data_IF_073451415917
#
_entry.id   IF_073451415917
#
_cell.length_a   1.000
_cell.length_b   1.000
_cell.length_c   1.000
_cell.angle_alpha   90.00
_cell.angle_beta   90.00
_cell.angle_gamma   90.00
#
_symmetry.space_group_name_H-M   'P 1'
#
loop_
_entity.id
_entity.type
_entity.pdbx_description
1 polymer ?
#
# COMPACT_ATOMS: atom_id res chain seq x y z
N UNK A 1 15.75 -13.77 11.93
CA UNK A 1 14.68 -12.90 13.21
C UNK A 1 13.42 -12.62 12.74
N UNK A 2 12.41 -13.21 13.44
CA UNK A 2 10.99 -12.69 13.22
C UNK A 2 11.09 -11.07 13.13
N UNK A 3 10.81 -10.28 11.95
CA UNK A 3 10.77 -9.14 12.14
C UNK A 3 9.29 -8.69 12.49
N UNK A 4 8.62 -7.86 13.84
CA UNK A 4 7.49 -7.40 13.99
C UNK A 4 6.79 -6.46 13.21
N UNK A 5 6.00 -6.68 12.54
CA UNK A 5 5.52 -5.33 11.56
C UNK A 5 5.34 -4.61 12.71
N UNK A 6 5.54 -3.06 12.03
CA UNK A 6 5.39 -1.68 13.40
C UNK A 6 4.35 -1.40 13.20
N UNK A 7 3.23 -2.21 11.80
CA UNK A 7 1.53 -1.83 11.66
C UNK A 7 1.37 -3.05 10.98
N UNK A 8 0.04 -3.32 11.38
CA UNK A 8 -0.47 -4.16 10.69
C UNK A 8 -2.06 -4.28 10.75
N UNK A 9 -2.87 -4.42 9.76
CA UNK A 9 -4.09 -3.36 9.81
C UNK A 9 -5.39 -4.71 8.60
N UNK A 10 -5.96 -5.26 8.79
CA UNK A 10 -6.87 -5.96 7.84
C UNK A 10 -8.52 -6.08 7.93
N UNK A 11 -9.37 -5.96 7.29
CA UNK A 11 -10.48 -6.20 7.25
C UNK A 11 -10.99 -6.64 5.93
N UNK A 12 -12.51 -7.07 6.07
CA UNK A 12 -13.61 -7.76 4.97
C UNK A 12 -14.69 -6.33 5.25
N UNK A 13 -14.96 -6.11 3.99
CA UNK A 13 -16.55 -4.84 3.94
C UNK A 13 -17.51 -5.83 3.59
N UNK A 14 -19.00 -5.04 3.65
CA UNK A 14 -20.08 -5.56 3.29
C UNK A 14 -20.34 -6.35 1.94
N UNK A 15 -19.59 -5.70 0.84
CA UNK A 15 -20.12 -6.78 -0.07
C UNK A 15 -18.18 -8.18 -0.35
N UNK A 16 -17.89 -8.24 0.43
CA UNK A 16 -17.07 -9.17 0.39
C UNK A 16 -15.41 -8.90 -0.26
N UNK A 17 -15.42 -8.02 -0.49
CA UNK A 17 -14.16 -7.06 -0.64
C UNK A 17 -13.41 -7.02 0.93
N UNK A 18 -11.86 -7.13 0.72
CA UNK A 18 -11.14 -6.95 1.78
C UNK A 18 -10.07 -6.10 1.59
N UNK A 19 -9.18 -5.55 2.60
CA UNK A 19 -8.10 -5.04 2.87
C UNK A 19 -7.09 -5.54 3.57
N UNK A 20 -5.68 -5.64 2.75
CA UNK A 20 -4.57 -5.89 3.59
C UNK A 20 -3.45 -5.06 3.79
N UNK A 21 -3.63 -4.54 5.04
CA UNK A 21 -2.00 -3.36 5.26
C UNK A 21 -0.93 -4.22 6.29
N UNK A 22 0.35 -3.76 6.22
CA UNK A 22 1.56 -4.38 6.61
C UNK A 22 2.72 -3.29 6.45
N UNK A 23 3.59 -2.87 7.32
CA UNK A 23 4.71 -1.79 7.47
C UNK A 23 5.61 -2.68 8.02
N UNK A 24 6.94 -2.46 8.07
CA UNK A 24 7.85 -3.19 8.54
C UNK A 24 8.94 -2.04 9.06
N UNK A 25 9.39 -1.79 10.10
CA UNK A 25 10.66 -1.55 10.55
C UNK A 25 11.95 -2.26 9.70
N UNK A 26 12.37 -1.20 8.61
CA UNK A 26 13.55 -1.68 7.73
C UNK A 26 15.15 -0.99 8.29
N UNK A 27 16.48 -1.38 8.29
CA UNK A 27 17.45 -0.50 8.46
C UNK A 27 17.15 0.51 7.50
N UNK A 28 17.59 1.97 7.67
CA UNK A 28 17.46 3.19 6.97
C UNK A 28 18.57 2.64 6.21
N UNK A 29 18.09 2.97 4.52
CA UNK A 29 19.59 2.83 3.15
C UNK A 29 19.10 3.50 2.05
N UNK A 30 20.05 3.42 0.93
CA UNK A 30 19.18 4.20 -0.08
C UNK A 30 18.41 3.36 -0.47
N UNK A 31 18.02 2.54 -0.52
CA UNK A 31 16.63 1.89 -0.85
C UNK A 31 15.34 2.53 0.43
N UNK A 32 15.48 1.81 1.47
CA UNK A 32 14.50 2.60 2.19
C UNK A 32 15.03 3.51 3.47
N UNK A 33 15.06 4.92 2.49
CA UNK A 33 15.51 6.24 3.55
C UNK A 33 14.60 6.49 4.36
N UNK A 34 13.74 6.34 4.28
CA UNK A 34 12.58 6.57 5.81
C UNK A 34 12.06 5.10 6.69
N UNK A 35 13.45 4.17 6.40
CA UNK A 35 13.29 2.90 7.44
C UNK A 35 12.01 2.51 7.18
N UNK A 36 11.13 2.21 6.24
CA UNK A 36 9.73 1.72 6.23
C UNK A 36 9.95 0.66 4.92
N UNK A 37 9.46 -0.13 5.22
CA UNK A 37 9.04 -1.43 4.06
C UNK A 37 7.40 -1.34 4.39
N UNK A 38 6.50 -1.53 3.11
CA UNK A 38 5.38 -1.76 3.33
C UNK A 38 4.09 -2.48 2.06
N UNK A 39 3.69 -2.77 2.50
CA UNK A 39 2.53 -3.23 1.11
C UNK A 39 1.19 -3.27 1.81
N UNK A 40 0.56 -2.48 1.25
CA UNK A 40 -1.27 -2.37 1.16
C UNK A 40 -1.70 -2.62 -0.01
N UNK A 41 -3.10 -3.76 0.21
CA UNK A 41 -3.44 -3.85 -0.90
C UNK A 41 -5.42 -4.19 -0.25
N UNK A 42 -6.02 -3.68 -1.67
CA UNK A 42 -7.66 -3.82 -1.49
C UNK A 42 -7.86 -4.81 -2.75
N UNK A 43 -8.71 -5.48 -2.23
CA UNK A 43 -8.88 -6.99 -3.53
C UNK A 43 -10.34 -7.14 -2.85
N UNK A 44 -11.36 -7.42 -4.38
CA UNK A 44 -12.81 -7.95 -4.50
C UNK A 44 -12.60 -9.50 -3.70
N UNK A 45 -13.98 -10.10 -3.74
CA UNK A 45 -13.75 -11.77 -2.93
C UNK A 45 -13.07 -12.71 -3.84
N UNK A 46 -12.92 -12.12 -4.88
CA UNK A 46 -12.14 -13.14 -5.88
C UNK A 46 -10.71 -12.79 -5.86
N UNK A 47 -10.57 -12.05 -5.07
CA UNK A 47 -9.01 -11.61 -4.76
C UNK A 47 -8.05 -10.41 -6.17
N UNK A 48 -9.15 -10.32 -7.17
CA UNK A 48 -8.70 -9.02 -7.74
C UNK A 48 -8.25 -7.79 -7.23
N UNK A 49 -7.37 -7.63 -7.64
CA UNK A 49 -6.46 -6.16 -6.96
C UNK A 49 -7.10 -4.80 -7.61
N UNK A 50 -7.63 -4.24 -6.45
CA UNK A 50 -8.40 -3.18 -7.61
C UNK A 50 -7.20 -1.74 -6.69
N UNK A 51 -6.80 -1.86 -5.44
CA UNK A 51 -5.76 -1.02 -5.07
C UNK A 51 -4.51 -1.72 -4.65
N UNK A 52 -3.82 -0.95 -4.73
CA UNK A 52 -2.38 -1.31 -3.89
C UNK A 52 -1.49 -0.43 -3.62
N UNK A 53 -0.65 -0.14 -2.65
CA UNK A 53 -0.13 0.79 -2.26
C UNK A 53 1.47 -0.49 -1.82
N UNK A 54 2.77 0.11 -2.47
CA UNK A 54 3.62 -0.59 -2.16
C UNK A 54 4.57 0.48 -2.25
N UNK A 55 5.90 0.00 -1.68
CA UNK A 55 7.41 0.74 -1.51
C UNK A 55 8.36 -0.48 -1.95
N UNK A 56 7.94 -1.16 -3.31
CA UNK A 56 8.65 -2.04 -3.54
C UNK A 56 9.17 -2.10 -5.31
N UNK A 57 10.74 -1.93 -5.62
CA UNK A 57 10.87 -1.42 -6.90
C UNK A 57 12.07 -2.64 -7.52
N UNK A 58 12.09 -3.25 -8.67
CA UNK A 58 13.18 -3.81 -9.15
C UNK A 58 14.01 -3.37 -9.55
N UNK A 59 14.35 -2.17 -9.93
CA UNK A 59 14.93 -1.11 -10.88
C UNK A 59 16.31 -0.26 -9.52
N UNK A 60 17.20 -0.46 -9.69
CA UNK A 60 18.53 0.24 -9.76
C UNK A 60 19.01 1.81 -10.08
N UNK A 61 16.80 2.33 -10.71
CA UNK A 61 17.05 3.25 -11.45
C UNK A 61 17.29 4.63 -10.53
N UNK A 62 18.18 5.52 -10.57
CA UNK A 62 18.59 6.47 -9.71
C UNK A 62 17.28 7.57 -10.21
N UNK A 63 16.38 8.18 -9.05
CA UNK A 63 15.51 8.90 -9.13
C UNK A 63 14.08 9.02 -9.60
N UNK A 64 13.37 7.24 -9.67
CA UNK A 64 12.53 6.63 -9.40
C UNK A 64 11.81 6.46 -7.74
N UNK A 65 10.38 7.55 -7.95
CA UNK A 65 10.00 7.09 -6.62
C UNK A 65 10.01 5.62 -6.41
N UNK A 66 9.79 4.86 -5.01
CA UNK A 66 9.84 3.80 -4.39
C UNK A 66 8.32 3.51 -4.39
N UNK A 67 7.82 3.98 -4.08
CA UNK A 67 6.47 4.51 -3.52
C UNK A 67 5.46 4.41 -4.55
N UNK A 68 4.95 3.42 -5.05
CA UNK A 68 3.69 3.00 -6.17
C UNK A 68 2.35 2.81 -5.67
N UNK A 69 1.92 3.63 -6.00
CA UNK A 69 -0.24 3.13 -6.16
C UNK A 69 -0.70 2.78 -7.48
N UNK A 70 -1.06 1.68 -7.20
CA UNK A 70 -1.57 0.59 -8.50
C UNK A 70 -3.09 1.00 -8.26
N UNK A 71 -3.74 1.39 -9.26
CA UNK A 71 -5.24 1.17 -9.40
C UNK A 71 -5.79 0.36 -10.55
N UNK A 72 -6.67 -0.18 -10.61
CA UNK A 72 -7.49 -1.51 -11.58
C UNK A 72 -7.71 -0.41 -12.66
N UNK A 73 -8.73 0.83 -12.51
CA UNK A 73 -8.91 1.42 -13.78
C UNK A 73 -7.55 2.84 -14.46
N UNK A 74 -6.45 2.99 -13.16
CA UNK A 74 -5.54 4.45 -13.32
C UNK A 74 -4.13 3.81 -13.72
N UNK A 75 -3.88 2.63 -13.67
CA UNK A 75 -2.63 1.97 -14.16
C UNK A 75 -1.98 1.82 -12.61
N UNK A 76 -0.35 2.48 -12.69
CA UNK A 76 0.79 2.21 -12.09
C UNK A 76 1.05 4.02 -12.17
N UNK A 77 0.65 4.41 -10.85
CA UNK A 77 1.78 5.82 -10.64
C UNK A 77 2.67 5.90 -9.47
N UNK A 78 3.37 7.14 -9.28
CA UNK A 78 3.91 7.13 -8.74
C UNK A 78 3.40 7.99 -7.07
N UNK A 79 3.52 7.61 -6.10
CA UNK A 79 2.53 8.33 -4.77
C UNK A 79 3.70 8.77 -3.50
N UNK A 80 2.90 10.70 -3.31
CA UNK A 80 4.22 10.95 -2.13
C UNK A 80 3.82 9.84 -0.92
N UNK A 81 4.84 10.16 -0.31
CA UNK A 81 4.75 9.27 1.13
C UNK A 81 5.39 10.40 1.97
N UNK A 82 4.96 11.21 2.79
CA UNK A 82 4.78 11.90 3.90
C UNK A 82 5.39 11.31 5.21
N UNK A 83 4.46 10.41 5.80
CA UNK A 83 4.77 9.86 7.00
C UNK A 83 3.81 8.43 6.49
N UNK A 84 3.99 7.80 7.49
CA UNK A 84 3.34 6.35 7.52
C UNK A 84 1.62 6.41 7.90
N UNK A 85 1.43 7.67 9.22
CA UNK A 85 0.03 7.94 9.33
C UNK A 85 -0.74 8.01 8.40
N UNK A 86 -0.11 9.39 7.65
CA UNK A 86 -0.80 9.91 6.49
C UNK A 86 -1.32 8.70 5.61
N UNK A 87 -0.31 8.10 4.98
CA UNK A 87 0.07 7.29 3.89
C UNK A 87 -1.10 5.94 4.29
N UNK A 88 -1.27 5.62 5.74
CA UNK A 88 -2.70 4.36 6.11
C UNK A 88 -3.77 5.56 5.95
N UNK A 89 -3.99 6.51 5.75
CA UNK A 89 -5.56 7.21 6.32
C UNK A 89 -5.53 7.69 4.69
N UNK A 90 -4.62 7.78 3.70
CA UNK A 90 -4.98 7.87 2.61
C UNK A 90 -5.54 6.83 1.57
N UNK A 91 -4.30 5.43 2.01
CA UNK A 91 -5.18 4.64 1.72
C UNK A 91 -6.41 3.67 2.00
N UNK A 92 -6.72 3.73 3.37
CA UNK A 92 -8.13 3.62 3.59
C UNK A 92 -9.19 4.57 2.82
N UNK A 93 -8.89 6.09 2.68
CA UNK A 93 -9.66 6.71 2.33
C UNK A 93 -10.44 6.39 0.51
N UNK A 94 -9.30 6.01 -0.07
CA UNK A 94 -9.37 5.67 -1.75
C UNK A 94 -10.09 4.15 -1.25
N UNK A 95 -9.97 3.43 -0.66
CA UNK A 95 -10.75 1.65 0.15
C UNK A 95 -11.85 2.74 -0.04
N UNK A 96 -12.68 3.37 0.52
CA UNK A 96 -13.61 3.72 0.96
C UNK A 96 -14.30 4.57 -0.54
N UNK A 97 -13.87 4.96 -0.93
CA UNK A 97 -14.03 5.55 -2.48
C UNK A 97 -14.43 4.48 -3.23
N UNK A 98 -13.45 3.60 -3.46
CA UNK A 98 -13.84 2.77 -4.37
C UNK A 98 -14.45 1.84 -4.16
N UNK A 99 -15.13 1.42 -2.68
CA UNK A 99 -16.35 0.35 -2.24
C UNK A 99 -17.47 1.19 -2.63
N UNK A 100 -17.52 2.70 -2.23
CA UNK A 100 -18.69 3.49 -2.67
C UNK A 100 -19.07 3.64 -4.21
N UNK A 101 -18.09 3.06 -4.78
CA UNK A 101 -18.59 3.72 -6.35
C UNK A 101 -18.82 2.10 -6.81
N UNK A 102 -18.49 0.70 -6.11
CA UNK A 102 -18.82 -0.49 -6.56
C UNK A 102 -19.98 -1.10 -5.95
N UNK A 103 -20.78 -0.28 -5.13
CA UNK A 103 -21.83 -0.67 -3.92
C UNK A 103 -23.14 0.28 -4.62
#
# INVERSE_FOLDING_TARGET
>A
MPRTPRFQDDTELDDGSRYEMIAWEVPTSNEYPEGIKYGFQYMTVDGTTLLRYDNYTDAETPGESRHHRHHYREGVADIEFSDLRNHIRRFKDEVDQIHDERT
#
